data_IF_282925568472
#
_entry.id   IF_282925568472
#
_cell.length_a   1.000
_cell.length_b   1.000
_cell.length_c   1.000
_cell.angle_alpha   90.00
_cell.angle_beta   90.00
_cell.angle_gamma   90.00
#
_symmetry.space_group_name_H-M   'P 1'
#
loop_
_entity.id
_entity.type
_entity.pdbx_description
1 polymer ?
#
# COMPACT_ATOMS: atom_id res chain seq x y z
N UNK A 1 -8.06 -76.25 -11.52
CA UNK A 1 -8.34 -74.75 -12.45
C UNK A 1 -8.34 -73.83 -11.56
N UNK A 2 -7.42 -73.39 -11.37
CA UNK A 2 -7.04 -72.20 -10.41
C UNK A 2 -7.16 -70.95 -10.82
N UNK A 3 -8.40 -70.35 -10.92
CA UNK A 3 -8.29 -68.75 -10.85
C UNK A 3 -7.90 -68.10 -10.18
N UNK A 4 -6.64 -67.26 -10.61
CA UNK A 4 -6.20 -66.37 -10.56
C UNK A 4 -6.94 -64.89 -10.62
N UNK A 5 -7.62 -64.21 -8.93
CA UNK A 5 -8.47 -63.16 -9.06
C UNK A 5 -7.12 -62.28 -8.80
N UNK A 6 -6.60 -61.14 -10.48
CA UNK A 6 -5.85 -60.19 -10.15
C UNK A 6 -7.03 -58.87 -9.64
N UNK A 7 -6.42 -59.15 -8.31
CA UNK A 7 -6.71 -57.47 -7.66
C UNK A 7 -6.73 -56.33 -8.16
N UNK A 8 -7.25 -55.43 -8.95
CA UNK A 8 -6.99 -54.08 -9.56
C UNK A 8 -7.10 -53.45 -8.39
N UNK A 9 -6.32 -52.63 -7.98
CA UNK A 9 -5.83 -51.37 -6.91
C UNK A 9 -5.94 -50.16 -7.67
N UNK A 10 -7.48 -49.75 -8.06
CA UNK A 10 -7.57 -48.22 -8.74
C UNK A 10 -6.78 -47.24 -7.25
N UNK A 11 -5.73 -46.95 -7.40
CA UNK A 11 -5.15 -45.78 -6.33
C UNK A 11 -5.72 -44.28 -7.01
N UNK A 12 -6.87 -44.48 -6.11
CA UNK A 12 -7.58 -42.58 -6.60
C UNK A 12 -7.04 -41.48 -6.20
N UNK A 13 -5.77 -41.54 -6.98
CA UNK A 13 -4.83 -39.96 -6.96
C UNK A 13 -5.96 -38.90 -7.03
N UNK A 14 -6.30 -38.50 -5.76
CA UNK A 14 -7.00 -37.28 -5.24
C UNK A 14 -6.18 -36.15 -5.91
N UNK A 15 -6.13 -35.78 -6.58
CA UNK A 15 -5.44 -34.26 -7.07
C UNK A 15 -6.07 -33.68 -6.45
N UNK A 16 -5.38 -33.19 -5.48
CA UNK A 16 -5.90 -32.00 -4.16
C UNK A 16 -5.55 -30.99 -5.15
N UNK A 17 -5.75 -29.87 -6.23
CA UNK A 17 -6.21 -28.84 -6.57
C UNK A 17 -6.14 -27.83 -5.58
N UNK A 18 -4.57 -27.60 -4.87
CA UNK A 18 -4.40 -26.22 -3.82
C UNK A 18 -4.91 -25.25 -4.71
N UNK A 19 -6.06 -24.66 -4.55
CA UNK A 19 -6.90 -23.52 -5.22
C UNK A 19 -6.06 -22.55 -4.01
N UNK A 20 -4.94 -22.03 -4.75
CA UNK A 20 -3.60 -20.73 -4.98
C UNK A 20 -4.85 -19.56 -4.77
N UNK A 21 -5.29 -19.24 -4.01
CA UNK A 21 -6.44 -18.41 -3.82
C UNK A 21 -5.20 -17.25 -4.22
N UNK A 22 -5.56 -16.61 -5.27
CA UNK A 22 -4.72 -14.98 -5.48
C UNK A 22 -5.38 -14.14 -4.82
N UNK A 23 -4.45 -14.08 -3.46
CA UNK A 23 -5.14 -12.70 -2.71
C UNK A 23 -5.04 -11.57 -3.16
N UNK A 24 -5.58 -11.38 -4.00
CA UNK A 24 -6.15 -9.95 -4.89
C UNK A 24 -5.38 -9.11 -3.77
N UNK A 25 -4.25 -8.40 -4.41
CA UNK A 25 -3.81 -7.02 -3.65
C UNK A 25 -5.04 -6.35 -3.20
N UNK A 26 -4.82 -5.41 -2.31
CA UNK A 26 -5.70 -4.83 -1.76
C UNK A 26 -5.17 -3.27 -1.29
N UNK A 27 -5.77 -2.06 -1.14
CA UNK A 27 -5.47 -0.84 -0.03
C UNK A 27 -5.07 -1.71 1.32
N UNK A 28 -3.83 -1.28 1.88
CA UNK A 28 -3.63 -1.40 3.40
C UNK A 28 -4.20 -0.71 4.02
N UNK A 29 -5.08 -1.65 5.25
CA UNK A 29 -5.76 -1.15 5.96
C UNK A 29 -5.22 -1.45 7.94
N UNK A 30 -5.98 -0.28 8.51
CA UNK A 30 -5.57 -0.27 9.94
C UNK A 30 -6.47 0.36 10.39
N UNK A 31 -7.08 -0.34 11.63
CA UNK A 31 -7.80 -0.20 13.02
C UNK A 31 -9.09 -1.16 12.66
N UNK A 32 -10.27 -0.79 13.41
CA UNK A 32 -11.22 -1.87 12.94
C UNK A 32 -12.49 -1.55 12.43
N UNK A 33 -12.95 -3.32 11.63
CA UNK A 33 -13.87 -3.51 10.87
C UNK A 33 -15.05 -2.68 10.82
N UNK A 34 -15.52 -2.80 12.44
CA UNK A 34 -16.79 -2.36 12.59
C UNK A 34 -16.45 -0.89 12.82
N UNK A 35 -15.66 -0.19 12.29
CA UNK A 35 -15.46 1.65 13.12
C UNK A 35 -16.22 2.58 12.31
N UNK A 36 -17.46 3.15 12.84
CA UNK A 36 -18.26 3.66 12.31
C UNK A 36 -17.84 4.66 11.28
N UNK A 37 -16.65 5.16 11.42
CA UNK A 37 -15.91 6.19 10.49
C UNK A 37 -14.75 5.72 9.29
N UNK A 38 -15.07 5.80 8.08
CA UNK A 38 -14.06 5.20 6.98
C UNK A 38 -13.33 6.09 6.67
N UNK A 39 -11.54 6.26 6.79
CA UNK A 39 -11.13 7.24 5.82
C UNK A 39 -9.86 6.21 4.54
N UNK A 40 -10.75 6.97 3.44
CA UNK A 40 -9.21 6.06 2.55
C UNK A 40 -8.44 7.24 2.29
N UNK A 41 -7.33 7.25 2.53
CA UNK A 41 -6.54 8.33 1.39
C UNK A 41 -6.03 7.47 0.32
N UNK A 42 -6.15 8.32 -0.27
CA UNK A 42 -5.35 8.61 -1.73
C UNK A 42 -3.80 9.07 -1.88
N UNK A 43 -2.78 8.27 -1.62
CA UNK A 43 -1.32 9.17 -1.69
C UNK A 43 -0.42 9.18 -2.59
N UNK A 44 0.63 9.73 -2.75
CA UNK A 44 1.90 9.76 -3.68
C UNK A 44 3.53 9.62 -2.46
N UNK A 45 4.16 8.38 -2.28
CA UNK A 45 5.44 8.90 -1.54
C UNK A 45 6.11 9.88 -1.87
N UNK A 46 6.20 10.35 -3.23
CA UNK A 46 6.64 11.69 -4.09
C UNK A 46 6.24 13.03 -3.75
N UNK A 47 5.07 12.96 -2.75
CA UNK A 47 4.07 13.88 -3.00
C UNK A 47 4.61 14.66 -1.19
N UNK A 48 5.30 15.66 -1.17
CA UNK A 48 5.82 16.67 0.25
C UNK A 48 4.42 17.05 0.86
N UNK A 49 3.42 17.58 0.55
CA UNK A 49 2.30 17.41 1.26
C UNK A 49 1.14 15.79 1.87
N UNK A 50 1.15 14.78 1.02
CA UNK A 50 2.00 13.26 1.66
C UNK A 50 2.57 13.16 2.84
N UNK A 51 4.17 13.60 2.60
CA UNK A 51 4.58 13.42 3.93
C UNK A 51 4.85 14.56 4.85
N UNK A 52 3.94 15.55 4.56
CA UNK A 52 3.27 16.67 5.70
C UNK A 52 2.57 15.37 6.32
N UNK A 53 1.22 15.28 6.33
CA UNK A 53 0.56 14.75 6.82
C UNK A 53 0.96 13.70 7.52
N UNK A 54 1.47 12.67 7.26
CA UNK A 54 2.08 11.56 7.45
C UNK A 54 2.69 11.52 8.36
N UNK A 55 3.47 12.94 8.49
CA UNK A 55 4.95 13.01 9.53
C UNK A 55 4.10 14.30 11.04
N UNK A 56 2.61 14.85 10.50
CA UNK A 56 1.95 15.92 11.49
C UNK A 56 1.42 15.77 11.83
N UNK A 57 -0.14 14.71 11.13
CA UNK A 57 -1.23 14.78 11.11
C UNK A 57 -1.75 13.69 11.49
N UNK A 58 -1.20 12.60 10.90
CA UNK A 58 -1.62 10.93 11.00
C UNK A 58 -0.94 10.20 12.48
N UNK A 59 0.02 10.94 12.87
CA UNK A 59 -0.04 10.30 14.46
C UNK A 59 -0.83 10.25 15.36
N UNK A 60 -1.28 11.57 15.51
CA UNK A 60 -2.72 11.81 16.28
C UNK A 60 -4.02 11.52 15.85
N UNK A 61 -3.78 11.62 14.52
CA UNK A 61 -4.99 10.44 13.85
C UNK A 61 -5.14 9.10 14.20
N UNK A 62 -3.93 8.43 14.60
CA UNK A 62 -4.08 7.11 14.41
C UNK A 62 -3.77 7.14 16.24
N UNK A 63 -3.82 7.41 16.99
CA UNK A 63 -3.69 7.37 18.77
C UNK A 63 -5.42 7.70 19.20
N UNK A 64 -5.68 9.19 18.22
CA UNK A 64 -7.01 9.77 19.03
C UNK A 64 -8.10 8.42 18.45
N UNK A 65 -8.02 8.09 17.00
CA UNK A 65 -9.34 7.63 16.17
C UNK A 65 -9.26 6.37 15.63
N UNK A 66 -8.44 5.99 15.21
CA UNK A 66 -7.89 4.49 14.65
C UNK A 66 -7.41 3.43 16.06
N UNK A 67 -6.46 3.58 16.86
CA UNK A 67 -6.25 3.50 17.91
C UNK A 67 -7.33 2.66 18.67
N UNK A 68 -8.70 3.57 19.00
CA UNK A 68 -9.58 3.44 19.66
C UNK A 68 -11.03 2.82 18.81
N UNK A 69 -10.50 2.65 17.92
CA UNK A 69 -11.61 2.22 17.07
C UNK A 69 -12.74 2.75 15.75
N UNK A 70 -12.74 4.14 16.17
CA UNK A 70 -13.62 5.22 15.56
C UNK A 70 -13.48 5.67 14.18
N UNK A 71 -12.10 5.09 13.90
CA UNK A 71 -11.90 5.43 12.53
C UNK A 71 -11.72 4.02 11.72
N UNK A 72 -11.14 3.67 11.04
CA UNK A 72 -10.68 2.61 10.25
C UNK A 72 -10.74 3.17 8.54
N UNK A 73 -8.89 3.01 8.87
CA UNK A 73 -7.95 4.23 7.81
C UNK A 73 -7.65 2.66 6.84
N UNK A 74 -7.26 3.12 5.73
CA UNK A 74 -7.01 2.43 3.96
C UNK A 74 -5.70 3.21 3.26
N UNK A 75 -4.72 3.03 3.28
CA UNK A 75 -4.08 3.60 2.03
C UNK A 75 -4.48 2.88 0.48
N UNK A 76 -4.21 4.16 -0.44
CA UNK A 76 -3.96 3.85 -1.65
C UNK A 76 -3.27 4.18 -2.36
N UNK A 77 -2.62 3.23 -3.40
CA UNK A 77 -1.46 4.03 -3.92
C UNK A 77 -2.17 5.35 -5.07
N UNK A 78 -1.33 6.35 -5.36
CA UNK A 78 -1.79 7.20 -6.21
C UNK A 78 -0.44 7.68 -7.05
N UNK A 79 -0.27 7.04 -7.37
CA UNK A 79 1.53 6.87 -8.32
C UNK A 79 1.93 8.18 -9.02
N UNK A 80 2.06 9.30 -9.09
CA UNK A 80 2.47 10.53 -9.89
C UNK A 80 3.72 10.24 -10.86
N UNK A 81 4.35 9.70 -10.75
CA UNK A 81 5.98 9.52 -11.64
C UNK A 81 6.47 7.52 -11.46
N UNK A 82 7.10 7.72 -12.07
CA UNK A 82 8.41 6.09 -12.15
C UNK A 82 9.00 5.95 -10.87
N UNK A 83 9.44 6.79 -9.78
CA UNK A 83 9.80 6.87 -8.77
C UNK A 83 9.26 6.75 -7.62
N UNK A 84 7.78 6.89 -7.74
CA UNK A 84 6.91 6.60 -6.54
C UNK A 84 5.98 5.50 -7.01
N UNK A 85 6.28 4.95 -8.04
CA UNK A 85 5.66 3.53 -8.39
C UNK A 85 6.98 2.57 -8.08
N UNK A 86 8.35 3.15 -8.06
CA UNK A 86 9.28 2.18 -7.40
C UNK A 86 8.67 2.11 -5.83
N UNK A 87 8.55 3.23 -5.40
CA UNK A 87 8.53 3.07 -3.81
C UNK A 87 7.55 2.14 -3.08
N UNK A 88 6.56 2.47 -3.57
CA UNK A 88 4.99 1.31 -3.85
C UNK A 88 5.56 0.33 -3.85
N UNK A 89 5.96 0.03 -5.12
CA UNK A 89 6.75 -1.48 -5.36
C UNK A 89 6.94 -2.07 -4.33
N UNK A 90 8.11 -1.60 -3.37
CA UNK A 90 8.89 -1.92 -2.05
C UNK A 90 8.11 -1.85 -1.03
N UNK A 91 6.92 -1.16 -0.74
CA UNK A 91 6.11 -0.86 0.39
C UNK A 91 5.02 -2.67 0.39
N UNK A 92 5.02 -3.04 -0.96
CA UNK A 92 3.91 -3.97 -1.03
C UNK A 92 4.89 -5.54 -1.30
N UNK A 93 6.03 -5.30 -1.02
CA UNK A 93 7.01 -6.69 -1.31
C UNK A 93 7.59 -6.40 0.49
N UNK A 94 7.44 -6.07 1.15
CA UNK A 94 7.67 -5.93 2.88
C UNK A 94 6.47 -6.78 3.07
N UNK A 95 6.76 -7.41 4.22
CA UNK A 95 5.82 -8.00 4.70
C UNK A 95 4.53 -7.01 5.35
N UNK A 96 3.06 -8.14 5.12
CA UNK A 96 2.33 -6.94 5.81
C UNK A 96 2.35 -6.42 6.93
N UNK A 97 3.01 -6.82 8.07
CA UNK A 97 3.29 -6.23 9.54
C UNK A 97 4.05 -5.10 9.33
N UNK A 98 5.02 -4.63 8.82
CA UNK A 98 6.41 -3.65 8.38
C UNK A 98 6.11 -2.81 7.44
N UNK A 99 4.25 -2.93 6.29
CA UNK A 99 4.32 -1.85 5.60
C UNK A 99 3.97 -0.09 6.27
N UNK A 100 3.17 -0.52 7.44
CA UNK A 100 3.45 1.20 7.98
C UNK A 100 4.46 1.72 8.47
N UNK A 101 5.16 0.78 8.75
CA UNK A 101 6.97 1.10 9.60
C UNK A 101 7.35 1.85 8.27
N UNK A 102 7.40 0.68 7.08
CA UNK A 102 8.47 1.38 5.95
C UNK A 102 7.97 2.88 5.50
N UNK A 103 6.41 2.44 5.32
CA UNK A 103 5.42 3.80 5.04
C UNK A 103 6.17 4.96 5.27
N UNK A 104 5.88 5.02 6.75
CA UNK A 104 6.45 5.90 7.74
C UNK A 104 7.90 6.61 7.27
N UNK A 105 8.53 5.55 7.20
CA UNK A 105 10.10 6.02 6.95
C UNK A 105 10.60 6.05 6.22
N UNK A 106 9.94 6.23 4.84
CA UNK A 106 10.11 6.82 3.34
C UNK A 106 9.30 7.91 3.62
N UNK A 107 8.43 8.64 4.31
CA UNK A 107 8.44 9.47 4.42
C UNK A 107 9.33 10.87 5.23
N UNK A 108 9.30 10.24 6.21
CA UNK A 108 10.17 11.07 6.85
C UNK A 108 11.93 11.15 6.51
N UNK A 109 12.39 10.51 5.50
CA UNK A 109 13.58 10.56 4.86
C UNK A 109 13.25 10.71 3.26
N UNK A 110 11.85 10.95 3.34
CA UNK A 110 11.79 11.25 1.13
C UNK A 110 12.63 12.39 0.82
N UNK A 111 13.10 13.08 1.31
CA UNK A 111 14.13 13.66 0.74
C UNK A 111 15.37 13.19 0.48
N UNK A 112 15.97 11.82 1.23
CA UNK A 112 17.02 11.30 1.34
C UNK A 112 17.29 10.46 0.08
N UNK A 113 16.21 9.80 -0.32
CA UNK A 113 15.53 8.63 -1.05
C UNK A 113 14.97 9.51 -2.49
N UNK A 114 14.32 10.77 -2.54
CA UNK A 114 14.81 11.46 -3.71
C UNK A 114 16.09 11.95 -4.28
N UNK A 115 16.76 11.03 -4.96
CA UNK A 115 17.89 11.66 -5.53
C UNK A 115 17.94 12.59 -7.07
N UNK A 116 17.98 13.71 -6.12
CA UNK A 116 17.93 15.01 -7.90
C UNK A 116 18.82 15.34 -8.21
N UNK A 117 19.96 14.88 -7.99
CA UNK A 117 21.19 15.24 -8.84
C UNK A 117 22.08 13.27 -9.23
N UNK A 118 22.21 13.85 -10.00
CA UNK A 118 22.79 14.75 -11.21
C UNK A 118 21.10 14.24 -11.91
N UNK A 119 20.63 14.98 -12.86
CA UNK A 119 19.18 14.61 -13.09
C UNK A 119 18.88 13.94 -14.21
N UNK A 120 19.95 13.30 -14.64
CA UNK A 120 19.73 12.72 -15.80
C UNK A 120 19.53 10.99 -15.08
N UNK A 121 20.20 11.29 -14.14
CA UNK A 121 20.15 9.91 -13.13
C UNK A 121 19.01 10.11 -11.66
N UNK A 122 18.21 10.30 -12.32
CA UNK A 122 17.66 10.59 -10.94
C UNK A 122 16.28 9.12 -10.64
N UNK A 123 15.82 8.82 -11.38
CA UNK A 123 15.52 7.58 -11.11
C UNK A 123 16.32 6.57 -10.78
N UNK A 124 16.90 5.77 -11.47
CA UNK A 124 18.39 5.15 -11.09
C UNK A 124 18.46 5.61 -9.69
N UNK A 125 18.88 6.57 -9.48
CA UNK A 125 19.56 6.95 -8.05
C UNK A 125 18.60 6.35 -7.02
N UNK A 126 17.20 7.47 -7.19
CA UNK A 126 16.21 7.41 -6.10
C UNK A 126 15.80 5.56 -6.06
N UNK A 127 15.97 4.62 -6.93
CA UNK A 127 15.34 3.35 -7.02
C UNK A 127 16.34 2.59 -6.27
N UNK A 128 17.66 3.05 -6.71
CA UNK A 128 18.87 2.59 -5.86
C UNK A 128 18.58 3.02 -3.81
N UNK A 129 18.44 3.88 -3.82
CA UNK A 129 17.88 4.43 -2.61
C UNK A 129 17.39 3.52 -2.01
N UNK A 130 15.95 3.94 -2.82
CA UNK A 130 14.67 2.50 -1.79
C UNK A 130 15.22 1.34 -1.94
N UNK A 131 15.96 0.78 -2.55
CA UNK A 131 16.54 -0.40 -1.83
C UNK A 131 17.59 -0.36 -0.81
N UNK A 132 18.09 0.32 -0.34
CA UNK A 132 18.76 0.70 0.86
C UNK A 132 17.67 1.11 2.15
N UNK A 133 16.55 1.28 2.06
CA UNK A 133 15.19 1.08 3.12
C UNK A 133 15.10 -0.14 2.91
N UNK A 134 14.58 -1.19 2.19
CA UNK A 134 14.34 -2.32 2.05
C UNK A 134 15.19 -3.26 2.78
N UNK A 135 16.08 -2.76 2.64
CA UNK A 135 17.17 -3.90 3.23
C UNK A 135 17.16 -3.66 4.79
N UNK A 136 16.84 -2.37 5.26
CA UNK A 136 16.38 -2.29 6.98
C UNK A 136 15.20 -3.13 7.02
N UNK A 137 14.44 -3.83 6.68
CA UNK A 137 13.12 -4.31 6.53
C UNK A 137 13.48 -6.12 5.96
N UNK A 138 14.46 -6.33 5.35
CA UNK A 138 14.75 -7.72 5.50
C UNK A 138 14.48 -8.07 3.93
N UNK A 139 14.52 -7.20 3.02
CA UNK A 139 14.13 -7.46 1.79
C UNK A 139 15.75 -7.24 0.97
N UNK A 140 15.99 -8.50 0.29
CA UNK A 140 17.11 -8.51 -0.33
C UNK A 140 17.47 -7.53 -1.53
N UNK A 141 18.63 -7.05 -2.04
CA UNK A 141 18.78 -6.64 -3.32
C UNK A 141 18.25 -7.30 -4.10
N UNK A 142 18.30 -8.49 -4.32
CA UNK A 142 17.79 -9.15 -5.26
C UNK A 142 16.02 -9.79 -5.03
N UNK A 143 15.55 -9.72 -4.10
CA UNK A 143 13.86 -9.41 -3.91
C UNK A 143 13.39 -7.67 -4.46
N UNK A 144 14.33 -7.06 -3.87
CA UNK A 144 14.00 -6.13 -4.69
C UNK A 144 13.80 -5.51 -5.98
N UNK A 145 15.05 -6.86 -6.64
CA UNK A 145 14.84 -6.52 -7.98
C UNK A 145 13.56 -7.25 -8.43
N UNK A 146 12.93 -8.61 -8.23
CA UNK A 146 11.68 -8.99 -8.57
C UNK A 146 10.74 -8.22 -8.46
N UNK A 147 10.85 -7.45 -6.91
CA UNK A 147 9.77 -6.65 -7.00
C UNK A 147 9.69 -5.56 -8.36
N UNK A 148 10.78 -5.10 -8.48
CA UNK A 148 10.53 -3.76 -9.41
C UNK A 148 10.31 -4.29 -10.90
N UNK A 149 10.28 -5.68 -11.20
CA UNK A 149 9.84 -6.33 -12.06
C UNK A 149 8.52 -7.51 -11.95
N UNK A 150 7.38 -7.18 -11.11
CA UNK A 150 6.54 -7.50 -11.02
C UNK A 150 5.30 -6.82 -11.23
N UNK A 151 4.56 -7.40 -11.79
CA UNK A 151 3.43 -6.95 -13.13
C UNK A 151 2.35 -6.86 -12.28
N UNK A 152 1.94 -7.96 -11.07
CA UNK A 152 0.91 -7.91 -10.58
C UNK A 152 0.66 -6.91 -9.48
N UNK A 153 2.22 -6.21 -8.66
CA UNK A 153 2.02 -5.28 -7.88
C UNK A 153 1.70 -4.09 -9.10
N UNK A 154 2.50 -3.88 -10.40
CA UNK A 154 2.48 -2.57 -11.19
C UNK A 154 0.85 -2.78 -11.59
N UNK A 155 0.30 -3.27 -11.83
CA UNK A 155 -1.13 -3.52 -11.99
C UNK A 155 -2.19 -3.06 -11.39
N UNK A 156 -1.39 -3.47 -9.85
CA UNK A 156 -3.04 -3.30 -8.76
C UNK A 156 -1.85 -1.17 -8.27
N UNK A 157 -1.09 -0.87 -8.56
CA UNK A 157 -0.78 0.27 -8.06
C UNK A 157 -1.32 1.37 -9.19
N UNK A 158 -1.18 0.86 -10.25
CA UNK A 158 -1.97 1.74 -11.82
C UNK A 158 -3.24 1.69 -11.63
N UNK A 159 -4.08 1.06 -11.40
CA UNK A 159 -5.57 0.37 -11.34
C UNK A 159 -6.10 1.23 -10.00
N UNK A 160 -5.01 0.91 -8.99
CA UNK A 160 -5.82 2.05 -7.90
C UNK A 160 -5.29 3.56 -8.60
N UNK A 161 -4.47 4.13 -9.21
CA UNK A 161 -4.65 5.49 -9.29
C UNK A 161 -5.73 5.69 -10.77
N UNK A 162 -5.84 4.79 -11.48
CA UNK A 162 -7.26 4.93 -12.63
C UNK A 162 -8.65 4.81 -11.60
N UNK A 163 -8.73 4.38 -10.56
CA UNK A 163 -9.71 4.09 -9.74
C UNK A 163 -10.31 5.38 -8.97
N UNK A 164 -8.75 6.19 -8.21
CA UNK A 164 -9.19 7.76 -8.31
C UNK A 164 -9.59 8.45 -9.24
N UNK A 165 -9.24 8.26 -10.39
CA UNK A 165 -9.71 9.38 -10.98
C UNK A 165 -10.46 9.54 -11.93
N UNK A 166 -11.18 7.77 -11.92
CA UNK A 166 -12.69 7.73 -12.96
C UNK A 166 -13.47 7.73 -11.65
N UNK A 167 -13.48 7.38 -10.38
CA UNK A 167 -14.88 7.00 -9.79
C UNK A 167 -14.75 7.61 -8.58
N UNK A 168 -13.98 8.89 -8.69
CA UNK A 168 -13.43 9.93 -7.09
C UNK A 168 -12.93 10.97 -7.89
N UNK A 169 -12.85 11.44 -9.85
CA UNK A 169 -12.41 12.82 -9.61
C UNK A 169 -11.11 13.07 -9.38
N UNK A 170 -10.31 12.27 -8.67
CA UNK A 170 -8.75 12.65 -7.57
C UNK A 170 -8.02 13.15 -9.38
N UNK A 171 -7.29 14.33 -9.24
CA UNK A 171 -6.62 15.16 -9.18
C UNK A 171 -5.22 15.37 -8.86
N UNK A 172 -5.49 15.23 -7.35
CA UNK A 172 -4.04 15.90 -6.45
C UNK A 172 -4.02 14.88 -5.11
N UNK A 173 -3.17 14.98 -4.63
CA UNK A 173 -2.86 14.26 -3.41
C UNK A 173 -2.11 15.00 -2.64
N UNK A 174 -2.54 14.51 -0.91
CA UNK A 174 -3.32 13.61 -0.76
C UNK A 174 -4.66 13.96 -1.17
N UNK A 175 -5.45 12.98 -1.03
CA UNK A 175 -6.89 13.02 -1.68
C UNK A 175 -7.67 12.30 -0.42
N UNK A 176 -8.49 12.15 0.52
CA UNK A 176 -9.31 11.60 1.26
C UNK A 176 -10.90 11.48 0.73
N UNK A 177 -11.25 10.51 1.25
CA UNK A 177 -12.57 9.74 1.26
C UNK A 177 -12.77 9.75 2.45
N UNK A 178 -13.79 10.18 2.96
CA UNK A 178 -14.33 10.06 4.20
C UNK A 178 -15.85 9.96 4.69
N UNK A 179 -16.37 8.38 4.77
CA UNK A 179 -17.34 7.51 4.56
C UNK A 179 -18.01 8.19 3.28
N UNK A 180 -17.37 8.00 2.07
CA UNK A 180 -17.60 8.41 0.58
C UNK A 180 -17.90 9.68 0.19
N UNK A 181 -17.47 10.87 1.18
CA UNK A 181 -17.52 12.09 0.92
C UNK A 181 -15.63 12.26 0.68
N UNK A 182 -15.70 13.31 -0.60
CA UNK A 182 -14.21 13.56 -1.13
C UNK A 182 -13.60 15.05 -0.67
N UNK A 183 -12.22 14.85 0.29
CA UNK A 183 -11.84 15.97 1.02
C UNK A 183 -10.04 16.06 -0.09
N UNK A 184 -10.03 16.89 -0.63
CA UNK A 184 -8.76 16.76 -1.45
C UNK A 184 -7.57 18.45 -0.61
N UNK A 185 -6.72 17.47 -0.97
CA UNK A 185 -5.29 18.44 -0.30
C UNK A 185 -5.18 17.91 1.45
N UNK A 186 -4.20 18.21 1.66
CA UNK A 186 -3.42 18.16 3.20
C UNK A 186 -4.66 18.66 3.80
N UNK A 187 -4.54 17.68 4.95
CA UNK A 187 -5.84 17.96 6.10
C UNK A 187 -5.11 18.13 7.63
N UNK A 188 -5.22 19.24 8.36
CA UNK A 188 -4.91 19.51 10.04
C UNK A 188 -5.70 17.96 10.41
N UNK A 189 -5.06 18.12 11.38
CA UNK A 189 -5.68 17.24 12.48
C UNK A 189 -6.70 17.99 13.28
N UNK A 190 -7.62 19.18 13.72
CA UNK A 190 -8.46 19.53 13.58
C UNK A 190 -9.32 19.89 12.71
N UNK A 191 -9.04 19.84 11.29
CA UNK A 191 -10.61 19.84 10.46
C UNK A 191 -10.91 18.30 10.23
N UNK A 192 -9.87 17.20 10.53
CA UNK A 192 -10.22 15.69 10.32
C UNK A 192 -10.98 15.44 11.40
N UNK A 193 -10.61 15.72 12.67
CA UNK A 193 -11.51 15.37 14.02
C UNK A 193 -12.85 16.20 13.79
N UNK A 194 -12.87 17.86 13.31
CA UNK A 194 -14.51 17.64 12.94
C UNK A 194 -15.32 17.44 12.15
N UNK A 195 -14.80 16.45 10.70
CA UNK A 195 -15.00 15.70 10.24
C UNK A 195 -15.71 14.53 10.86
N UNK A 196 -15.01 13.64 11.86
CA UNK A 196 -14.97 12.06 12.10
C UNK A 196 -15.80 12.76 13.13
N UNK A 197 -15.90 13.39 14.06
CA UNK A 197 -17.07 13.56 15.04
C UNK A 197 -18.19 13.89 14.57
N UNK A 198 -18.57 14.43 13.35
CA UNK A 198 -19.48 14.84 12.88
C UNK A 198 -20.16 13.75 12.19
N UNK A 199 -19.51 12.38 12.04
CA UNK A 199 -19.67 11.34 11.07
C UNK A 199 -19.85 9.81 11.89
N UNK A 200 -19.14 10.05 13.29
CA UNK A 200 -18.96 9.02 14.19
C UNK A 200 -20.21 8.77 14.87
#
# INVERSE_FOLDING_TARGET
LLKILILTWIINIFAISALYSSETLKGMQIGSEDAPVSIIEYRSLTCSHCAEFSNETYPQLKSEFIDTGVVKFELRPFALNAIDLNAFKLLHCADEADFFALDKLLFNEQKKWIVTNPSDKVLENSTKALGDYGILFGISEDDYAECLNNEEITDFILSERINGVENFDISSTPTFIINGEIFSGNKSFEELEKIILKKS
#
